data_IF_687397200141
#
_entry.id   IF_687397200141
#
_cell.length_a   1.000
_cell.length_b   1.000
_cell.length_c   1.000
_cell.angle_alpha   90.00
_cell.angle_beta   90.00
_cell.angle_gamma   90.00
#
_symmetry.space_group_name_H-M   'P 1'
#
loop_
_entity.id
_entity.type
_entity.pdbx_description
1 polymer ?
#
# COMPACT_ATOMS: atom_id res chain seq x y z
N UNK A 1 2.83 -4.96 -24.22
CA UNK A 1 2.61 -6.26 -23.26
C UNK A 1 1.96 -5.17 -22.13
N UNK A 2 0.83 -5.64 -21.35
CA UNK A 2 0.38 -5.04 -19.88
C UNK A 2 1.70 -4.89 -19.24
N UNK A 3 1.76 -3.28 -18.17
CA UNK A 3 2.79 -3.74 -17.18
C UNK A 3 2.02 -4.34 -15.73
N UNK A 4 2.51 -4.92 -14.86
CA UNK A 4 2.04 -5.80 -14.07
C UNK A 4 2.56 -5.63 -12.43
N UNK A 5 4.01 -5.16 -12.85
CA UNK A 5 5.20 -4.89 -11.87
C UNK A 5 5.87 -3.64 -11.83
N UNK A 6 5.82 -3.07 -10.69
CA UNK A 6 6.22 -1.28 -10.16
C UNK A 6 7.40 -2.00 -9.11
N UNK A 7 8.66 -1.38 -9.69
CA UNK A 7 9.62 -1.09 -8.80
C UNK A 7 9.58 0.44 -7.93
N UNK A 8 10.03 -0.01 -6.53
CA UNK A 8 10.59 0.96 -5.36
C UNK A 8 11.31 1.03 -4.51
N UNK A 9 11.62 1.87 -3.70
CA UNK A 9 12.64 2.53 -3.22
C UNK A 9 11.65 2.70 -1.67
N UNK A 10 11.98 1.75 -0.68
CA UNK A 10 11.51 2.27 0.91
C UNK A 10 12.61 3.70 1.26
N UNK A 11 11.46 4.84 1.56
CA UNK A 11 12.41 6.08 1.90
C UNK A 11 13.22 5.47 3.13
N UNK A 12 12.89 5.01 4.05
CA UNK A 12 14.05 4.37 5.47
C UNK A 12 14.30 2.86 5.11
N UNK A 13 13.60 2.64 5.15
CA UNK A 13 13.88 0.46 4.50
C UNK A 13 13.26 -0.67 6.00
N UNK A 14 13.26 -1.69 5.43
CA UNK A 14 13.51 -2.87 6.33
C UNK A 14 14.53 -3.22 6.84
N UNK A 15 14.59 -3.49 8.07
CA UNK A 15 15.95 -3.97 8.58
C UNK A 15 15.59 -5.32 8.98
N UNK A 16 16.11 -6.64 8.94
CA UNK A 16 15.63 -8.09 8.74
C UNK A 16 15.96 -7.84 9.91
N UNK A 17 16.35 -9.61 10.46
CA UNK A 17 16.47 -10.22 11.90
C UNK A 17 18.30 -10.24 12.12
N UNK A 18 18.84 -9.94 10.88
CA UNK A 18 20.35 -10.04 10.51
C UNK A 18 20.70 -8.81 10.93
N UNK A 19 19.74 -7.77 11.10
CA UNK A 19 20.27 -6.31 10.66
C UNK A 19 20.46 -5.96 9.67
N UNK A 20 20.15 -6.59 8.28
CA UNK A 20 20.64 -5.95 7.18
C UNK A 20 19.41 -5.13 6.27
N UNK A 21 19.75 -4.09 5.64
CA UNK A 21 18.83 -3.32 5.09
C UNK A 21 18.35 -3.14 4.19
N UNK A 22 17.13 -3.84 3.85
CA UNK A 22 16.21 -3.66 2.65
C UNK A 22 15.31 -2.60 2.32
N UNK A 23 16.26 -2.24 0.75
CA UNK A 23 15.33 -0.45 0.38
C UNK A 23 14.56 -1.09 -0.61
N UNK A 24 14.81 -2.05 -1.81
CA UNK A 24 14.39 -1.31 -3.07
C UNK A 24 13.13 -3.29 -2.99
N UNK A 25 12.50 -2.98 -3.82
CA UNK A 25 11.66 -4.01 -4.29
C UNK A 25 10.41 -4.29 -5.31
N UNK A 26 10.04 -5.01 -5.21
CA UNK A 26 8.54 -5.10 -6.50
C UNK A 26 7.64 -5.23 -5.96
N UNK A 27 6.38 -4.42 -6.35
CA UNK A 27 5.13 -4.72 -5.95
C UNK A 27 4.45 -4.78 -7.41
N UNK A 28 3.24 -5.71 -7.03
CA UNK A 28 2.53 -6.24 -8.22
C UNK A 28 1.42 -5.52 -8.42
N UNK A 29 0.25 -5.51 -9.75
CA UNK A 29 -0.98 -5.18 -9.16
C UNK A 29 -1.98 -6.39 -8.73
N UNK A 30 -2.74 -5.56 -8.03
CA UNK A 30 -3.55 -6.69 -6.86
C UNK A 30 -4.62 -7.08 -7.92
N UNK A 31 -4.73 -8.70 -7.67
CA UNK A 31 -6.14 -8.95 -8.45
C UNK A 31 -7.28 -9.05 -7.36
N UNK A 32 -8.24 -9.17 -7.79
CA UNK A 32 -9.69 -9.35 -7.11
C UNK A 32 -9.40 -10.54 -6.07
N UNK A 33 -8.80 -11.52 -5.80
CA UNK A 33 -8.77 -12.32 -5.42
C UNK A 33 -7.55 -11.88 -3.79
N UNK A 34 -7.02 -10.79 -3.90
CA UNK A 34 -6.16 -10.23 -2.77
C UNK A 34 -6.87 -9.66 -2.51
N UNK A 35 -7.72 -8.75 -3.19
CA UNK A 35 -9.10 -7.85 -2.56
C UNK A 35 -10.13 -8.35 -1.08
N UNK A 36 -10.24 -9.56 -2.39
CA UNK A 36 -11.76 -10.51 -1.20
C UNK A 36 -10.88 -11.15 -0.38
N UNK A 37 -9.89 -12.29 -0.80
CA UNK A 37 -9.78 -13.00 0.24
C UNK A 37 -9.12 -12.64 1.94
N UNK A 38 -8.52 -11.63 1.57
CA UNK A 38 -8.15 -11.16 2.61
C UNK A 38 -9.35 -10.46 4.38
N UNK A 39 -10.85 -10.34 3.46
CA UNK A 39 -11.76 -10.13 4.53
C UNK A 39 -12.16 -11.23 5.22
N UNK A 40 -12.29 -12.97 4.88
CA UNK A 40 -11.90 -13.64 5.92
C UNK A 40 -10.90 -13.98 6.86
N UNK A 41 -9.65 -13.39 6.84
CA UNK A 41 -8.58 -13.27 8.10
C UNK A 41 -8.96 -12.82 9.30
N UNK A 42 -9.08 -13.87 10.45
CA UNK A 42 -9.74 -13.36 11.56
C UNK A 42 -9.03 -11.89 12.25
N UNK A 43 -7.98 -12.09 11.53
CA UNK A 43 -7.18 -10.78 12.42
C UNK A 43 -7.87 -9.23 11.84
N UNK A 44 -8.09 -9.51 10.47
CA UNK A 44 -9.12 -8.15 9.45
C UNK A 44 -10.49 -7.97 10.28
N UNK A 45 -10.89 -9.43 10.61
CA UNK A 45 -12.38 -9.23 11.04
C UNK A 45 -12.34 -8.47 12.89
N UNK A 46 -10.98 -9.15 13.59
CA UNK A 46 -11.07 -8.55 15.05
C UNK A 46 -10.29 -7.02 14.89
N UNK A 47 -9.79 -6.24 13.46
CA UNK A 47 -9.35 -5.24 13.32
C UNK A 47 -9.36 -4.95 11.82
N UNK A 48 -10.42 -3.89 11.25
CA UNK A 48 -10.20 -3.69 9.78
C UNK A 48 -8.73 -3.04 9.19
N UNK A 49 -8.60 -2.25 10.12
CA UNK A 49 -7.03 -1.46 9.71
C UNK A 49 -5.80 -2.71 9.70
N UNK A 50 -6.13 -3.87 9.85
CA UNK A 50 -5.05 -4.92 9.45
C UNK A 50 -5.24 -5.63 8.13
N UNK A 51 -5.67 -5.36 7.60
CA UNK A 51 -6.20 -5.07 5.91
C UNK A 51 -5.32 -4.80 5.25
N UNK A 52 -4.54 -3.88 5.70
CA UNK A 52 -3.82 -3.14 4.69
C UNK A 52 -2.07 -4.23 4.91
N UNK A 53 -1.99 -4.46 5.91
CA UNK A 53 -0.80 -5.54 6.38
C UNK A 53 -1.16 -7.23 5.37
N UNK A 54 -2.48 -7.42 5.32
CA UNK A 54 -2.21 -8.14 4.73
C UNK A 54 -2.30 -8.16 3.07
N UNK A 55 -2.90 -6.86 2.72
CA UNK A 55 -3.03 -7.19 1.03
C UNK A 55 -1.27 -6.40 0.89
N UNK A 56 -1.09 -5.80 1.71
CA UNK A 56 0.90 -5.65 0.97
C UNK A 56 1.86 -6.92 0.78
N UNK A 57 1.31 -7.95 2.08
CA UNK A 57 2.26 -9.09 1.92
C UNK A 57 1.48 -9.41 0.73
N UNK A 58 1.14 -9.04 0.18
CA UNK A 58 0.50 -10.36 -0.69
C UNK A 58 0.57 -9.76 -2.60
N UNK A 59 1.15 -8.49 -2.47
CA UNK A 59 1.05 -8.25 -3.55
C UNK A 59 2.89 -7.44 -3.71
N UNK A 60 3.31 -7.41 -2.54
CA UNK A 60 4.91 -6.84 -3.20
C UNK A 60 5.72 -8.55 -3.10
N UNK A 61 6.21 -8.24 -3.76
CA UNK A 61 7.03 -9.64 -4.36
C UNK A 61 8.22 -9.91 -4.41
N UNK A 62 8.87 -8.51 -4.30
CA UNK A 62 10.39 -8.98 -3.66
C UNK A 62 10.47 -7.84 -2.66
N UNK A 63 11.42 -8.08 -1.77
CA UNK A 63 11.92 -6.64 -0.95
C UNK A 63 13.55 -7.14 -0.53
N UNK A 64 14.86 -6.24 -0.95
CA UNK A 64 16.04 -6.78 -1.08
C UNK A 64 16.00 -8.22 -1.37
N UNK A 65 17.01 -9.19 -0.49
CA UNK A 65 17.07 -10.40 -0.16
C UNK A 65 16.54 -10.99 0.76
N UNK A 66 14.82 -10.46 0.74
CA UNK A 66 13.77 -11.06 1.53
C UNK A 66 13.90 -12.37 1.24
N UNK A 67 13.91 -13.54 1.85
CA UNK A 67 13.11 -14.87 1.30
C UNK A 67 11.56 -14.85 1.20
N UNK A 68 10.94 -14.55 1.75
CA UNK A 68 9.27 -14.21 1.80
C UNK A 68 8.80 -12.84 1.99
N UNK A 69 8.49 -12.72 1.36
CA UNK A 69 7.17 -11.17 2.33
C UNK A 69 6.17 -12.28 2.74
N UNK A 70 5.67 -11.91 3.91
CA UNK A 70 4.70 -12.29 4.68
C UNK A 70 4.15 -11.13 5.37
N UNK A 71 2.79 -11.25 6.33
CA UNK A 71 2.25 -10.25 6.86
C UNK A 71 3.84 -9.73 8.57
N UNK A 72 4.72 -10.71 8.64
CA UNK A 72 5.71 -10.08 9.54
C UNK A 72 6.19 -8.89 8.80
N UNK A 73 6.71 -9.42 7.77
CA UNK A 73 7.71 -8.33 7.48
C UNK A 73 6.99 -6.97 7.03
N UNK A 74 5.87 -7.28 6.92
CA UNK A 74 5.30 -5.76 6.51
C UNK A 74 4.96 -5.15 7.78
N UNK A 75 4.53 -5.66 9.28
CA UNK A 75 4.81 -5.58 10.04
C UNK A 75 6.27 -4.84 10.98
N UNK A 76 6.82 -5.31 10.24
CA UNK A 76 8.35 -4.36 10.67
C UNK A 76 9.07 -3.54 10.17
N UNK A 77 8.22 -2.90 9.12
CA UNK A 77 8.26 -1.62 8.42
C UNK A 77 8.62 -0.57 9.45
N UNK A 78 9.36 0.56 9.54
CA UNK A 78 8.97 1.78 9.88
C UNK A 78 7.35 2.42 9.29
N UNK A 79 7.09 3.36 10.20
CA UNK A 79 5.41 3.71 10.11
C UNK A 79 5.64 4.56 8.52
N UNK A 80 7.05 5.24 8.11
CA UNK A 80 7.10 5.80 6.92
C UNK A 80 7.02 5.05 5.77
N UNK A 81 7.51 3.97 5.78
CA UNK A 81 7.86 2.72 4.73
C UNK A 81 6.21 2.21 4.49
N UNK A 82 5.37 2.20 5.79
CA UNK A 82 4.27 1.15 5.53
C UNK A 82 3.19 2.42 4.94
N UNK A 83 3.70 3.71 4.90
CA UNK A 83 2.78 4.93 4.31
C UNK A 83 2.61 4.49 3.02
N UNK A 84 4.35 4.82 2.91
CA UNK A 84 4.91 5.09 1.23
C UNK A 84 4.37 3.95 0.69
N UNK A 85 4.17 2.38 0.95
CA UNK A 85 3.73 1.34 0.51
C UNK A 85 2.03 1.46 -0.23
N UNK A 86 1.58 1.97 1.22
CA UNK A 86 0.28 2.20 0.86
C UNK A 86 -0.09 3.13 -0.34
N UNK A 87 0.71 4.68 -0.14
CA UNK A 87 0.31 5.55 -1.28
C UNK A 87 0.40 4.38 -2.64
N UNK A 88 1.47 3.74 -2.77
CA UNK A 88 2.13 3.44 -3.90
C UNK A 88 0.93 2.61 -4.36
N UNK A 89 0.58 1.41 -3.51
CA UNK A 89 -0.83 0.53 -3.66
C UNK A 89 -1.78 1.38 -4.17
N UNK A 90 -2.27 2.24 -3.39
CA UNK A 90 -3.45 2.88 -3.61
C UNK A 90 -3.01 3.96 -5.33
N UNK A 91 -1.95 4.15 -5.45
CA UNK A 91 -1.62 5.25 -6.83
C UNK A 91 -2.04 3.86 -8.24
N UNK A 92 -1.31 2.58 -7.96
CA UNK A 92 -1.29 1.66 -9.11
C UNK A 92 -2.54 0.70 -9.35
N UNK A 93 -3.19 0.87 -8.12
CA UNK A 93 -4.54 -0.35 -8.19
C UNK A 93 -5.70 0.03 -8.16
N UNK A 94 -5.51 1.99 -7.27
CA UNK A 94 -6.95 2.44 -7.64
C UNK A 94 -7.06 3.45 -9.04
N UNK A 95 -8.46 3.55 -9.46
CA UNK A 95 -8.92 4.10 -9.97
C UNK A 95 -8.72 5.48 -10.52
N UNK A 96 -7.53 6.31 -9.69
CA UNK A 96 -7.39 7.27 -10.36
C UNK A 96 -7.74 8.25 -8.96
N UNK A 97 -8.52 7.79 -8.21
CA UNK A 97 -9.74 8.54 -7.25
C UNK A 97 -8.50 8.80 -6.04
N UNK A 98 -8.19 10.12 -5.33
CA UNK A 98 -7.44 10.58 -4.44
C UNK A 98 -8.40 11.42 -4.00
N UNK A 99 -9.08 10.63 -2.84
CA UNK A 99 -10.10 11.82 -2.16
C UNK A 99 -9.18 12.64 -1.40
N UNK A 100 -9.01 13.90 -1.58
CA UNK A 100 -8.35 14.79 -0.20
C UNK A 100 -9.40 15.71 0.64
N UNK A 101 -9.44 15.85 1.75
CA UNK A 101 -10.02 16.22 2.83
C UNK A 101 -9.90 17.96 2.87
N UNK A 102 -10.80 19.09 2.56
CA UNK A 102 -10.73 20.27 2.14
C UNK A 102 -11.51 20.99 3.16
N UNK A 103 -10.83 22.08 3.91
CA UNK A 103 -11.67 22.55 5.21
C UNK A 103 -12.26 23.99 3.75
N UNK A 104 -13.13 24.05 3.68
CA UNK A 104 -13.78 25.71 2.79
C UNK A 104 -13.64 26.83 4.62
N UNK A 105 -12.68 28.00 3.45
CA UNK A 105 -11.92 29.06 4.07
C UNK A 105 -13.17 30.15 3.95
N UNK A 106 -14.13 29.75 3.48
CA UNK A 106 -15.45 30.59 3.77
C UNK A 106 -16.15 30.84 4.58
N UNK A 107 -16.79 29.21 4.59
CA UNK A 107 -17.86 28.87 5.78
C UNK A 107 -17.45 27.53 6.68
N UNK A 108 -16.38 27.29 6.66
CA UNK A 108 -15.79 26.35 7.72
C UNK A 108 -16.08 24.79 7.37
N UNK A 109 -16.86 24.85 6.64
CA UNK A 109 -17.30 23.28 6.53
C UNK A 109 -16.16 22.26 5.59
N UNK A 110 -16.16 21.48 6.23
CA UNK A 110 -15.65 20.24 5.67
C UNK A 110 -16.36 19.20 4.13
N UNK A 111 -15.85 19.29 3.31
CA UNK A 111 -15.66 18.39 2.29
C UNK A 111 -14.82 17.72 1.81
N UNK A 112 -15.09 16.29 1.40
CA UNK A 112 -14.38 15.05 0.24
C UNK A 112 -14.23 15.78 -0.76
N UNK A 113 -13.49 15.93 -1.53
CA UNK A 113 -13.31 16.10 -2.86
C UNK A 113 -12.56 15.20 -3.23
N UNK A 114 -13.23 14.28 -4.35
CA UNK A 114 -12.76 12.88 -5.43
C UNK A 114 -12.19 13.90 -6.39
N UNK A 115 -10.55 13.61 -6.50
CA UNK A 115 -9.93 13.86 -7.57
C UNK A 115 -9.74 13.21 -8.67
N UNK A 116 -10.63 13.08 -10.13
CA UNK A 116 -10.52 12.14 -10.68
C UNK A 116 -9.00 12.73 -11.22
N UNK A 117 -7.76 11.78 -11.46
CA UNK A 117 -6.84 11.97 -12.52
C UNK A 117 -7.11 11.76 -13.93
N UNK A 118 -7.91 11.74 -14.62
CA UNK A 118 -8.13 11.41 -15.86
C UNK A 118 -8.51 13.04 -16.29
N UNK A 119 -6.68 13.44 -16.68
CA UNK A 119 -6.96 14.13 -17.76
C UNK A 119 -7.43 13.77 -19.17
N UNK A 120 -8.53 14.15 -19.76
CA UNK A 120 -8.77 14.24 -20.78
C UNK A 120 -7.47 14.75 -22.10
N UNK A 121 -7.06 14.04 -22.76
CA UNK A 121 -5.98 14.08 -23.84
C UNK A 121 -7.06 14.06 -24.98
#
# INVERSE_FOLDING_TARGET
MLQTEYEFTLPAGYVDKEGNLHREGIMRLATAADEIVPLKDPRVQANPAYLIVILLSRVVTRLGSVEAINPKVIEGLFASDLAYLQDLYNRINGNGVRSLQIICPHCEKDFTVELDLSGES
#
